data_IF_905816834404
#
_entry.id   IF_905816834404
#
_cell.length_a   1.000
_cell.length_b   1.000
_cell.length_c   1.000
_cell.angle_alpha   90.00
_cell.angle_beta   90.00
_cell.angle_gamma   90.00
#
_symmetry.space_group_name_H-M   'P 1'
#
loop_
_entity.id
_entity.type
_entity.pdbx_description
1 polymer ?
#
# COMPACT_ATOMS: atom_id res chain seq x y z
N UNK A 1 -36.52 -36.65 -10.77
CA UNK A 1 -34.60 -36.18 -10.53
C UNK A 1 -34.49 -35.28 -10.65
N UNK A 2 -34.86 -33.84 -9.63
CA UNK A 2 -34.05 -32.49 -10.15
C UNK A 2 -33.20 -32.24 -9.65
N UNK A 3 -32.00 -32.43 -10.75
CA UNK A 3 -30.67 -31.65 -10.95
C UNK A 3 -30.56 -29.71 -10.30
N UNK A 4 -30.35 -30.03 -8.79
CA UNK A 4 -30.42 -28.80 -8.79
C UNK A 4 -29.12 -28.07 -9.32
N UNK A 5 -28.52 -27.56 -10.03
CA UNK A 5 -27.36 -26.91 -10.20
C UNK A 5 -26.74 -25.82 -9.36
N UNK A 6 -26.23 -26.21 -8.68
CA UNK A 6 -25.18 -25.61 -7.96
C UNK A 6 -24.44 -24.47 -8.59
N UNK A 7 -24.94 -22.69 -9.13
CA UNK A 7 -24.14 -22.46 -9.16
C UNK A 7 -23.31 -21.85 -8.41
N UNK A 8 -22.50 -21.83 -9.02
CA UNK A 8 -20.80 -21.73 -8.10
C UNK A 8 -21.12 -20.39 -8.48
N UNK A 9 -20.92 -19.96 -6.90
CA UNK A 9 -21.05 -18.24 -6.85
C UNK A 9 -19.71 -17.64 -7.50
N UNK A 10 -19.94 -16.30 -8.07
CA UNK A 10 -18.59 -15.81 -8.78
C UNK A 10 -17.87 -15.66 -7.32
N UNK A 11 -16.68 -15.91 -7.18
CA UNK A 11 -15.81 -15.45 -6.34
C UNK A 11 -15.73 -14.28 -5.96
N UNK A 12 -16.37 -13.61 -4.52
CA UNK A 12 -15.77 -11.71 -4.58
C UNK A 12 -14.78 -11.61 -4.45
N UNK A 13 -14.02 -10.32 -5.39
CA UNK A 13 -12.77 -10.19 -5.47
C UNK A 13 -12.53 -8.66 -4.29
N UNK A 14 -11.50 -8.42 -3.85
CA UNK A 14 -11.15 -6.91 -3.09
C UNK A 14 -9.60 -6.73 -4.28
N UNK A 15 -9.53 -5.43 -5.03
CA UNK A 15 -8.42 -4.81 -5.34
C UNK A 15 -8.07 -3.81 -5.01
N UNK A 16 -6.41 -3.84 -4.37
CA UNK A 16 -6.46 -2.26 -3.84
C UNK A 16 -5.23 -2.33 -4.51
N UNK A 17 -4.78 -0.95 -4.75
CA UNK A 17 -3.55 -0.56 -5.21
C UNK A 17 -3.03 0.61 -4.58
N UNK A 18 -1.64 1.13 -4.42
CA UNK A 18 -0.95 2.09 -3.78
C UNK A 18 0.12 2.33 -4.77
N UNK A 19 0.45 3.92 -4.95
CA UNK A 19 1.01 4.60 -5.78
C UNK A 19 1.10 6.23 -5.45
N UNK A 20 2.68 6.50 -5.83
CA UNK A 20 3.02 7.56 -5.18
C UNK A 20 3.06 8.71 -6.73
N UNK A 21 2.31 9.24 -6.63
CA UNK A 21 2.11 10.12 -8.12
C UNK A 21 3.12 11.44 -8.23
N UNK A 22 4.66 11.20 -7.66
CA UNK A 22 5.55 12.64 -7.89
C UNK A 22 4.31 14.04 -8.17
N UNK A 23 4.35 14.63 -6.89
CA UNK A 23 3.90 15.97 -6.62
C UNK A 23 4.24 16.77 -7.27
N UNK A 24 3.56 17.62 -8.10
CA UNK A 24 4.26 18.84 -9.44
C UNK A 24 5.03 19.30 -8.96
N UNK A 25 4.88 19.73 -7.63
CA UNK A 25 5.83 21.02 -6.50
C UNK A 25 7.20 20.42 -6.35
N UNK A 26 7.31 19.05 -6.36
CA UNK A 26 8.74 18.33 -6.09
C UNK A 26 9.40 18.41 -7.20
N UNK A 27 8.53 18.50 -8.49
CA UNK A 27 9.34 17.65 -9.79
C UNK A 27 10.00 19.11 -10.44
N UNK A 28 11.28 18.93 -11.15
CA UNK A 28 11.99 20.32 -11.93
C UNK A 28 11.98 19.54 -13.21
N UNK A 29 11.64 20.37 -14.18
CA UNK A 29 11.59 19.89 -15.55
C UNK A 29 12.59 21.28 -15.99
N UNK A 30 13.51 20.92 -16.98
CA UNK A 30 14.39 22.32 -17.13
C UNK A 30 14.74 23.49 -16.32
N UNK A 31 14.47 23.13 -14.97
CA UNK A 31 15.15 23.97 -14.26
C UNK A 31 14.23 24.66 -13.30
N UNK A 32 12.56 24.15 -14.08
CA UNK A 32 11.49 24.73 -13.84
C UNK A 32 9.94 24.01 -12.66
N UNK A 33 9.61 24.36 -12.06
CA UNK A 33 8.89 23.82 -11.08
C UNK A 33 8.36 23.04 -11.69
N UNK A 34 7.51 21.69 -12.25
CA UNK A 34 5.91 21.34 -12.80
C UNK A 34 5.05 21.89 -12.67
N UNK A 35 4.37 22.45 -11.26
CA UNK A 35 3.98 22.94 -10.39
C UNK A 35 3.38 24.46 -11.37
N UNK A 36 4.64 24.93 -11.88
CA UNK A 36 4.18 26.25 -12.46
C UNK A 36 3.69 26.20 -14.01
N UNK A 37 3.54 24.76 -15.02
CA UNK A 37 3.47 25.05 -15.49
C UNK A 37 2.46 23.78 -15.84
N UNK A 38 0.82 24.86 -16.21
CA UNK A 38 -0.40 24.15 -15.70
C UNK A 38 -0.68 23.01 -17.08
N UNK A 39 -0.05 23.09 -18.02
CA UNK A 39 -0.30 22.15 -19.25
C UNK A 39 -0.05 21.42 -18.83
N UNK A 40 1.60 21.45 -18.79
CA UNK A 40 1.98 19.85 -18.09
C UNK A 40 1.42 18.96 -16.54
N UNK A 41 1.60 19.75 -15.62
CA UNK A 41 1.13 18.53 -14.70
C UNK A 41 -0.27 18.21 -14.50
N UNK A 42 -1.35 18.90 -15.56
CA UNK A 42 -2.74 18.75 -16.10
C UNK A 42 -2.48 17.72 -16.83
N UNK A 43 -1.40 17.36 -17.87
CA UNK A 43 -1.13 16.34 -18.81
C UNK A 43 -1.20 15.06 -18.40
N UNK A 44 0.25 15.17 -16.85
CA UNK A 44 0.53 14.00 -16.17
C UNK A 44 -0.72 13.50 -15.31
N UNK A 45 -1.22 14.10 -14.65
CA UNK A 45 -2.37 13.96 -13.89
C UNK A 45 -3.67 13.07 -14.65
N UNK A 46 -3.64 13.61 -15.81
CA UNK A 46 -4.53 12.69 -16.46
C UNK A 46 -4.02 12.09 -17.25
N UNK A 47 -2.49 11.67 -17.43
CA UNK A 47 -2.35 9.97 -17.71
C UNK A 47 -2.18 9.08 -16.27
N UNK A 48 -1.78 9.76 -15.24
CA UNK A 48 -2.01 8.63 -14.15
C UNK A 48 -3.77 8.78 -14.01
N UNK A 49 -4.39 9.38 -14.01
CA UNK A 49 -5.65 8.70 -13.81
C UNK A 49 -6.04 7.59 -14.97
N UNK A 50 -5.48 7.93 -16.01
CA UNK A 50 -5.78 6.98 -17.24
C UNK A 50 -5.24 5.61 -16.49
N UNK A 51 -4.08 5.52 -16.20
CA UNK A 51 -3.09 4.45 -15.30
C UNK A 51 -4.10 3.56 -14.18
N UNK A 52 -4.46 5.16 -13.45
CA UNK A 52 -5.13 4.16 -12.63
C UNK A 52 -6.51 3.88 -12.84
N UNK A 53 -6.90 4.07 -13.85
CA UNK A 53 -8.44 3.49 -13.83
C UNK A 53 -8.48 2.03 -15.19
N UNK A 54 -7.17 1.85 -16.12
CA UNK A 54 -7.18 0.74 -16.60
C UNK A 54 -7.07 -0.37 -15.42
N UNK A 55 -6.27 -0.30 -14.15
CA UNK A 55 -6.38 -1.30 -13.36
C UNK A 55 -7.60 -1.36 -12.70
N UNK A 56 -8.74 -0.77 -12.89
CA UNK A 56 -9.95 -0.97 -12.32
C UNK A 56 -10.09 -1.14 -10.78
N UNK A 57 -8.96 -1.18 -9.99
CA UNK A 57 -9.19 -1.08 -8.76
C UNK A 57 -10.17 -0.49 -8.00
N UNK A 58 -10.85 -1.54 -6.83
CA UNK A 58 -11.64 -1.18 -6.07
C UNK A 58 -11.15 -0.13 -4.51
N UNK A 59 -9.83 -0.07 -4.85
CA UNK A 59 -9.57 0.95 -3.45
C UNK A 59 -8.28 1.36 -4.03
N UNK A 60 -7.60 2.65 -4.11
CA UNK A 60 -6.67 3.19 -4.89
C UNK A 60 -6.06 4.36 -3.29
N UNK A 61 -4.80 4.00 -3.32
CA UNK A 61 -4.14 4.55 -2.16
C UNK A 61 -3.10 5.21 -2.89
N UNK A 62 -3.24 6.94 -2.95
CA UNK A 62 -2.16 7.71 -3.54
C UNK A 62 -1.18 8.37 -2.40
N UNK A 63 0.49 8.58 -2.80
CA UNK A 63 0.99 9.46 -1.95
C UNK A 63 1.48 10.48 -2.91
N UNK A 64 2.02 11.38 -2.50
CA UNK A 64 2.08 12.97 -3.02
C UNK A 64 1.19 13.50 -3.63
N UNK A 65 -0.22 13.35 -3.21
CA UNK A 65 -1.45 13.99 -3.64
C UNK A 65 -1.66 15.37 -3.59
N UNK A 66 -1.06 16.33 -4.67
CA UNK A 66 -1.21 17.51 -4.91
C UNK A 66 -2.20 18.04 -4.65
N UNK A 67 -2.26 19.44 -3.41
CA UNK A 67 -3.25 20.56 -2.86
C UNK A 67 -4.00 21.42 -3.87
N UNK A 68 -3.36 21.50 -5.31
CA UNK A 68 -3.85 22.22 -6.21
C UNK A 68 -5.19 22.05 -7.18
N UNK A 69 -6.08 23.33 -6.42
CA UNK A 69 -7.61 23.20 -6.93
C UNK A 69 -7.48 22.04 -8.28
N UNK A 70 -6.40 22.49 -9.40
CA UNK A 70 -7.54 21.98 -10.73
C UNK A 70 -6.73 20.92 -10.39
N UNK A 71 -5.72 20.36 -9.87
CA UNK A 71 -5.16 18.98 -10.30
C UNK A 71 -6.37 17.96 -9.19
N UNK A 72 -6.93 18.34 -7.95
CA UNK A 72 -7.62 17.98 -7.51
C UNK A 72 -9.45 17.69 -8.43
N UNK A 73 -9.34 19.01 -8.83
CA UNK A 73 -10.83 18.85 -9.90
C UNK A 73 -10.72 17.28 -10.80
N UNK A 74 -9.32 16.94 -11.49
CA UNK A 74 -9.58 16.39 -12.19
C UNK A 74 -9.57 14.77 -11.54
N UNK A 75 -8.91 14.65 -10.47
CA UNK A 75 -9.01 13.35 -10.02
C UNK A 75 -10.42 12.97 -9.63
N UNK A 76 -10.92 14.02 -8.98
CA UNK A 76 -12.40 14.23 -7.96
C UNK A 76 -13.56 13.75 -9.84
N UNK A 77 -13.47 14.35 -10.65
CA UNK A 77 -13.79 14.64 -11.99
C UNK A 77 -14.04 13.21 -12.49
N UNK A 78 -12.34 11.98 -12.42
CA UNK A 78 -12.55 11.09 -13.18
C UNK A 78 -13.36 9.81 -12.09
N UNK A 79 -13.18 10.03 -10.34
CA UNK A 79 -13.58 8.74 -9.95
C UNK A 79 -14.64 9.27 -9.42
N UNK A 80 -15.30 9.99 -9.22
CA UNK A 80 -16.64 10.78 -8.23
C UNK A 80 -17.80 10.21 -9.07
N UNK A 81 -17.94 9.26 -10.02
CA UNK A 81 -19.05 8.53 -10.31
C UNK A 81 -18.88 6.91 -9.68
N UNK A 82 -17.81 6.47 -9.56
CA UNK A 82 -17.96 5.27 -8.89
C UNK A 82 -17.02 5.22 -7.67
N UNK A 83 -16.18 6.35 -7.06
CA UNK A 83 -15.76 6.22 -5.78
C UNK A 83 -16.00 6.95 -5.00
N UNK A 84 -15.97 6.82 -3.64
CA UNK A 84 -15.30 8.36 -2.27
C UNK A 84 -14.29 8.60 -2.08
N UNK A 85 -13.92 10.10 -2.35
CA UNK A 85 -12.86 10.22 -2.43
C UNK A 85 -12.45 10.99 -1.12
N UNK A 86 -11.53 10.27 -0.13
CA UNK A 86 -10.92 10.88 1.18
C UNK A 86 -9.27 11.28 1.07
N UNK A 87 -9.15 12.68 1.58
CA UNK A 87 -7.97 13.29 1.53
C UNK A 87 -7.25 14.00 2.40
N UNK A 88 -6.01 14.00 2.41
CA UNK A 88 -5.60 14.60 4.34
C UNK A 88 -4.26 15.14 3.85
N UNK A 89 -3.86 16.46 3.70
CA UNK A 89 -3.11 17.63 3.37
C UNK A 89 -1.76 16.84 4.76
N UNK A 90 -0.63 17.10 4.10
CA UNK A 90 0.16 17.40 4.99
C UNK A 90 0.42 18.85 6.13
N UNK A 91 1.02 18.89 7.22
CA UNK A 91 0.61 19.74 7.69
C UNK A 91 1.92 20.98 7.46
N UNK A 92 1.82 22.15 7.88
CA UNK A 92 2.80 23.62 7.49
C UNK A 92 2.49 23.69 6.33
N UNK A 93 3.36 24.18 5.46
CA UNK A 93 3.84 24.71 4.12
C UNK A 93 3.74 23.68 3.05
N UNK A 94 3.48 22.46 3.51
CA UNK A 94 3.48 21.18 2.40
C UNK A 94 2.05 21.55 1.46
N UNK A 95 2.19 20.80 0.25
CA UNK A 95 1.30 21.55 -1.26
C UNK A 95 0.82 20.01 -1.29
N UNK A 96 1.44 19.10 -0.41
CA UNK A 96 0.71 17.89 -1.28
C UNK A 96 0.41 16.58 0.23
N UNK A 97 -0.20 15.48 -0.18
CA UNK A 97 -0.74 14.41 1.02
C UNK A 97 -0.79 13.08 0.22
N UNK A 98 -2.07 12.56 1.30
CA UNK A 98 -2.83 11.09 0.97
C UNK A 98 -3.93 11.18 0.42
N UNK A 99 -4.26 10.58 -1.00
CA UNK A 99 -5.70 9.92 -0.91
C UNK A 99 -6.43 9.01 -1.15
N UNK A 100 -7.52 8.68 -1.05
CA UNK A 100 -7.86 7.20 -0.85
C UNK A 100 -8.97 7.38 -1.85
N UNK A 101 -9.28 6.75 -2.44
CA UNK A 101 -10.76 6.41 -3.78
C UNK A 101 -11.16 5.00 -3.17
N UNK A 102 -12.59 5.10 -2.85
CA UNK A 102 -12.68 3.55 -2.02
C UNK A 102 -14.40 3.39 -3.18
N UNK A 103 -14.41 2.36 -4.23
CA UNK A 103 -15.29 1.89 -5.02
C UNK A 103 -16.66 1.80 -3.97
N UNK A 104 -17.44 2.74 -4.23
CA UNK A 104 -19.05 2.96 -3.56
C UNK A 104 -19.72 1.85 -4.34
N UNK A 105 -19.77 1.35 -5.45
CA UNK A 105 -21.04 0.18 -5.62
C UNK A 105 -20.46 -1.06 -4.46
N UNK A 106 -19.29 -1.20 -4.20
CA UNK A 106 -19.05 -2.52 -3.40
C UNK A 106 -18.96 -2.23 -2.40
N UNK A 107 -18.42 -1.05 -1.83
CA UNK A 107 -18.40 -0.62 -0.39
C UNK A 107 -18.93 0.14 0.45
N UNK A 108 -19.12 0.31 1.55
CA UNK A 108 -19.30 1.56 2.62
C UNK A 108 -18.24 1.57 3.32
N UNK A 109 -18.05 2.95 3.33
CA UNK A 109 -17.18 3.58 4.35
C UNK A 109 -17.53 4.14 5.33
N UNK A 110 -17.38 3.43 6.69
CA UNK A 110 -17.89 3.46 7.77
C UNK A 110 -17.05 4.70 8.62
N UNK A 111 -16.01 4.76 8.20
CA UNK A 111 -15.43 6.18 9.34
C UNK A 111 -13.68 6.40 8.68
N UNK A 112 -13.08 7.23 8.99
CA UNK A 112 -12.04 7.61 8.46
C UNK A 112 -11.48 8.49 9.36
N UNK A 113 -10.01 8.97 9.53
CA UNK A 113 -9.59 9.30 10.97
C UNK A 113 -7.68 9.54 10.24
N UNK A 114 -7.78 10.75 10.00
CA UNK A 114 -6.48 11.58 9.85
C UNK A 114 -4.93 11.00 10.89
N UNK A 115 -4.23 10.24 10.42
CA UNK A 115 -3.44 10.21 12.07
C UNK A 115 -2.53 11.19 11.54
N UNK A 116 -2.20 11.54 12.53
CA UNK A 116 -1.24 12.71 12.76
C UNK A 116 0.31 12.41 13.28
N UNK A 117 1.10 12.37 12.54
CA UNK A 117 2.47 11.66 12.74
C UNK A 117 3.70 13.19 13.46
N UNK A 118 2.88 14.49 13.38
CA UNK A 118 3.99 15.39 13.29
C UNK A 118 4.52 15.74 14.90
N UNK A 119 4.44 15.06 15.68
CA UNK A 119 4.95 15.11 17.03
C UNK A 119 6.25 14.74 17.38
N UNK A 120 6.06 13.06 16.39
CA UNK A 120 7.16 12.15 16.70
C UNK A 120 8.42 12.34 15.28
N UNK A 121 8.13 12.95 14.65
CA UNK A 121 8.70 13.11 12.91
C UNK A 121 8.33 13.68 12.02
N UNK A 122 8.02 14.81 12.30
CA UNK A 122 8.21 16.23 11.57
C UNK A 122 6.53 16.18 10.54
N UNK A 123 6.62 16.63 8.99
CA UNK A 123 5.31 16.22 8.65
C UNK A 123 4.63 15.82 7.49
N UNK A 124 4.92 14.60 8.47
CA UNK A 124 3.84 13.26 7.71
C UNK A 124 2.61 12.69 8.20
N UNK A 125 1.67 12.43 7.65
CA UNK A 125 0.24 11.82 7.63
C UNK A 125 0.39 10.64 7.27
N UNK A 126 -0.62 10.08 7.96
CA UNK A 126 -1.70 8.65 7.72
C UNK A 126 -3.05 9.10 7.27
N UNK A 127 -3.51 7.96 6.49
CA UNK A 127 -5.24 7.71 6.69
C UNK A 127 -5.32 6.47 6.86
N UNK A 128 -6.43 6.50 7.64
CA UNK A 128 -6.76 4.90 8.34
C UNK A 128 -8.38 4.75 8.27
N UNK A 129 -8.27 4.27 7.05
CA UNK A 129 -10.55 3.89 6.61
C UNK A 129 -10.72 2.90 7.37
N UNK A 130 -11.82 2.38 7.86
CA UNK A 130 -12.98 1.37 8.14
C UNK A 130 -13.98 1.46 7.01
N UNK A 131 -13.83 0.27 6.19
CA UNK A 131 -14.58 0.00 5.13
C UNK A 131 -15.13 -1.32 5.33
N UNK A 132 -16.55 -1.52 5.06
CA UNK A 132 -17.58 -2.92 4.71
C UNK A 132 -17.52 -3.25 3.52
N UNK A 133 -17.70 -4.52 3.06
CA UNK A 133 -18.60 -4.62 2.11
C UNK A 133 -19.96 -4.75 2.20
N UNK A 134 -20.57 -4.50 0.75
CA UNK A 134 -22.51 -3.57 0.44
C UNK A 134 -22.85 -5.47 0.46
N UNK A 135 -22.19 -6.54 0.38
CA UNK A 135 -22.58 -8.07 0.27
C UNK A 135 -22.80 -8.60 1.68
N UNK A 136 -24.61 -9.09 1.27
CA UNK A 136 -25.37 -9.37 2.79
C UNK A 136 -25.58 -8.64 3.35
N UNK A 137 -25.23 -7.50 3.24
CA UNK A 137 -25.07 -6.48 4.19
C UNK A 137 -26.47 -6.80 5.32
N UNK A 138 -27.52 -7.17 4.38
CA UNK A 138 -29.08 -7.34 5.55
C UNK A 138 -28.85 -8.67 6.59
N UNK A 139 -28.01 -9.28 6.40
CA UNK A 139 -27.41 -10.33 7.30
C UNK A 139 -26.57 -10.88 7.86
N UNK A 140 -25.76 -9.77 7.76
CA UNK A 140 -24.48 -10.04 7.77
C UNK A 140 -24.15 -8.58 9.10
N UNK A 141 -23.37 -8.88 10.14
CA UNK A 141 -22.88 -7.27 10.87
C UNK A 141 -22.14 -6.90 10.79
N UNK A 142 -22.10 -6.00 11.11
CA UNK A 142 -20.90 -4.54 10.55
C UNK A 142 -19.37 -5.46 10.74
N UNK A 143 -18.56 -5.86 12.04
CA UNK A 143 -17.63 -6.38 12.21
C UNK A 143 -17.26 -7.42 11.21
N UNK A 144 -18.27 -8.32 10.71
CA UNK A 144 -17.95 -9.66 10.42
C UNK A 144 -18.06 -9.52 8.32
N UNK A 145 -18.32 -8.21 8.37
CA UNK A 145 -17.66 -7.58 6.97
C UNK A 145 -16.86 -6.32 6.29
N UNK A 146 -16.29 -6.00 7.26
CA UNK A 146 -15.68 -5.01 7.36
C UNK A 146 -14.13 -5.24 7.48
N UNK A 147 -12.86 -4.58 6.62
CA UNK A 147 -11.65 -4.84 7.02
C UNK A 147 -11.18 -3.10 7.39
N UNK A 148 -9.62 -2.92 7.38
CA UNK A 148 -9.18 -1.63 7.59
C UNK A 148 -8.08 -1.36 6.56
N UNK A 149 -8.48 -0.40 6.24
CA UNK A 149 -7.30 0.22 5.04
C UNK A 149 -6.05 1.56 5.81
N UNK A 150 -5.41 1.08 5.38
CA UNK A 150 -4.28 2.49 6.28
C UNK A 150 -3.20 2.85 5.15
N UNK A 151 -3.56 4.03 4.21
CA UNK A 151 -2.37 4.89 4.07
C UNK A 151 -1.64 5.48 4.26
N UNK A 152 -0.36 5.08 4.35
CA UNK A 152 0.93 5.96 4.56
C UNK A 152 1.99 6.75 3.39
N UNK A 153 2.26 7.78 3.69
CA UNK A 153 3.92 7.85 3.16
C UNK A 153 5.04 8.45 4.26
N UNK A 154 6.08 7.69 4.25
CA UNK A 154 6.91 7.92 5.58
C UNK A 154 8.02 8.63 5.23
N UNK A 155 9.00 9.27 6.16
CA UNK A 155 9.89 10.30 5.58
C UNK A 155 10.86 9.92 4.83
N UNK A 156 10.75 10.64 4.01
CA UNK A 156 12.41 10.40 2.67
C UNK A 156 13.76 10.14 3.51
N UNK A 157 14.64 9.23 3.54
CA UNK A 157 16.11 8.70 3.68
C UNK A 157 17.40 9.75 3.23
N UNK A 158 16.86 11.11 4.00
CA UNK A 158 17.97 12.11 3.42
C UNK A 158 19.33 11.96 4.00
N UNK A 159 19.05 11.54 5.66
CA UNK A 159 20.13 10.66 6.17
C UNK A 159 19.42 9.32 7.51
N UNK A 160 21.12 9.10 7.92
CA UNK A 160 20.27 8.03 8.80
C UNK A 160 19.83 8.10 10.22
N UNK A 161 19.33 9.52 10.33
CA UNK A 161 18.45 9.69 11.75
C UNK A 161 17.32 9.31 11.31
N UNK A 162 16.67 9.55 10.02
CA UNK A 162 15.33 9.54 9.17
C UNK A 162 15.14 7.70 9.07
N UNK A 163 15.89 7.12 9.63
CA UNK A 163 15.11 5.89 9.61
C UNK A 163 14.72 5.57 11.48
N UNK A 164 15.54 6.81 12.24
CA UNK A 164 14.21 6.59 13.77
C UNK A 164 12.99 7.21 13.52
N UNK A 165 12.97 8.35 12.58
CA UNK A 165 11.78 8.85 12.61
C UNK A 165 10.62 8.11 11.50
N UNK A 166 11.21 7.09 10.82
CA UNK A 166 10.31 6.34 10.09
C UNK A 166 9.86 5.41 11.17
N UNK A 167 10.37 5.20 12.14
CA UNK A 167 9.58 3.70 13.07
C UNK A 167 8.97 4.46 14.06
N UNK A 168 9.47 5.54 14.17
CA UNK A 168 8.15 6.21 15.24
C UNK A 168 7.19 6.40 14.42
N UNK A 169 7.00 7.17 13.09
CA UNK A 169 6.25 7.19 12.77
C UNK A 169 5.08 6.04 12.28
N UNK A 170 6.09 4.37 12.11
CA UNK A 170 4.80 3.28 11.78
C UNK A 170 4.40 2.84 13.17
N UNK A 171 5.08 3.02 14.11
CA UNK A 171 4.62 2.49 15.40
C UNK A 171 3.42 3.21 15.86
N UNK A 172 3.19 4.89 15.36
CA UNK A 172 2.12 5.55 15.49
C UNK A 172 1.12 5.01 14.65
N UNK A 173 1.42 4.74 13.70
CA UNK A 173 0.41 4.34 12.55
C UNK A 173 -0.26 3.14 13.24
N UNK A 174 0.44 2.17 13.42
CA UNK A 174 0.02 0.50 14.22
C UNK A 174 -0.38 0.86 15.87
N UNK A 175 -0.23 2.34 16.25
CA UNK A 175 -1.05 2.34 17.14
C UNK A 175 -2.11 2.54 17.31
N UNK A 176 -2.14 3.86 16.16
CA UNK A 176 -4.05 4.09 15.96
C UNK A 176 -4.59 3.26 15.60
N UNK A 177 -3.99 1.89 14.77
CA UNK A 177 -4.85 0.93 14.38
C UNK A 177 -5.58 0.12 15.40
N UNK A 178 -4.87 -0.16 16.24
CA UNK A 178 -4.79 -0.91 17.55
C UNK A 178 -5.99 -0.35 18.28
N UNK A 179 -5.44 1.08 18.59
CA UNK A 179 -6.96 1.85 19.61
C UNK A 179 -8.02 1.92 18.89
N UNK A 180 -8.09 2.06 17.35
CA UNK A 180 -9.60 1.66 16.55
C UNK A 180 -10.00 0.59 16.89
N UNK A 181 -9.39 -0.34 16.17
CA UNK A 181 -9.68 -2.19 16.84
C UNK A 181 -9.94 -2.22 18.08
N UNK A 182 -9.64 -1.98 19.03
CA UNK A 182 -10.18 -1.92 20.58
C UNK A 182 -11.36 -1.02 20.99
N UNK A 183 -11.39 -0.23 20.30
CA UNK A 183 -12.44 1.25 20.58
C UNK A 183 -14.20 0.31 19.44
N UNK A 184 -14.13 -0.21 18.51
CA UNK A 184 -14.97 -0.34 18.32
C UNK A 184 -15.30 -2.40 17.84
N UNK A 185 -14.24 -2.84 19.15
CA UNK A 185 -14.47 -4.07 18.89
C UNK A 185 -14.57 -5.04 17.75
N UNK A 186 -13.24 -4.61 16.55
CA UNK A 186 -13.26 -4.94 15.89
C UNK A 186 -12.25 -6.18 15.73
N UNK A 187 -12.16 -7.23 16.66
CA UNK A 187 -11.10 -7.84 16.65
C UNK A 187 -11.21 -8.90 15.53
N UNK A 188 -10.01 -9.41 15.12
CA UNK A 188 -9.24 -10.42 13.69
C UNK A 188 -9.90 -9.81 12.37
N UNK A 189 -10.18 -8.64 12.64
CA UNK A 189 -10.75 -7.89 11.37
C UNK A 189 -9.63 -7.81 10.37
N UNK A 190 -9.45 -7.63 9.04
CA UNK A 190 -8.34 -7.96 8.22
C UNK A 190 -8.27 -5.90 7.74
N UNK A 191 -6.44 -5.99 8.05
CA UNK A 191 -5.99 -4.82 8.01
C UNK A 191 -4.68 -5.00 6.93
N UNK A 192 -5.31 -3.93 6.03
CA UNK A 192 -4.42 -3.88 4.65
C UNK A 192 -3.46 -2.75 5.27
N UNK A 193 -2.19 -2.34 5.12
CA UNK A 193 -1.52 -1.04 5.34
C UNK A 193 -0.35 -1.44 4.07
N UNK A 194 -0.52 0.38 3.13
CA UNK A 194 -0.06 0.12 2.31
C UNK A 194 0.81 1.64 2.03
N UNK A 195 1.36 1.85 1.09
CA UNK A 195 1.81 3.73 1.04
C UNK A 195 3.54 2.98 0.39
N UNK A 196 3.64 4.21 0.48
CA UNK A 196 5.18 4.78 0.51
C UNK A 196 6.13 4.67 1.69
N UNK A 197 6.85 3.88 1.81
CA UNK A 197 7.96 3.38 3.20
C UNK A 197 8.85 4.36 2.94
N UNK A 198 9.67 4.57 2.02
CA UNK A 198 10.53 5.35 2.04
C UNK A 198 12.04 4.04 2.78
N UNK A 199 12.11 3.26 2.25
CA UNK A 199 12.37 2.15 3.60
C UNK A 199 12.29 0.68 2.46
N UNK A 200 13.69 0.44 2.26
CA UNK A 200 13.70 -0.91 1.47
C UNK A 200 14.97 -1.90 2.11
N UNK A 201 15.15 -1.98 3.21
CA UNK A 201 16.62 -2.82 4.00
C UNK A 201 16.11 -2.62 5.38
N UNK A 202 15.47 -1.92 6.21
CA UNK A 202 15.22 -1.30 7.49
C UNK A 202 14.33 -1.78 8.38
N UNK A 203 14.92 -1.43 9.83
CA UNK A 203 13.93 -1.28 10.66
C UNK A 203 12.31 -1.67 10.70
N UNK A 204 11.96 -0.61 9.80
CA UNK A 204 10.66 -0.65 9.66
C UNK A 204 9.82 -1.85 9.11
N UNK A 205 10.22 -2.23 8.17
CA UNK A 205 9.26 -3.59 7.12
C UNK A 205 9.71 -4.73 8.50
N UNK A 206 11.18 -4.61 9.08
CA UNK A 206 10.88 -5.73 10.42
C UNK A 206 9.90 -5.34 11.60
N UNK A 207 9.45 -3.89 12.05
CA UNK A 207 8.80 -3.83 12.86
C UNK A 207 7.35 -4.18 12.10
N UNK A 208 7.37 -4.15 11.14
CA UNK A 208 5.23 -4.13 10.43
C UNK A 208 5.50 -5.94 10.23
N UNK A 209 6.40 -6.46 10.06
CA UNK A 209 6.29 -7.80 10.07
C UNK A 209 6.61 -8.57 11.12
N UNK A 210 6.66 -8.19 12.40
CA UNK A 210 6.68 -8.08 13.50
C UNK A 210 5.20 -8.26 14.60
N UNK A 211 4.62 -7.21 13.50
CA UNK A 211 3.30 -7.21 14.54
C UNK A 211 2.37 -7.91 13.27
N UNK A 212 2.72 -9.10 12.94
CA UNK A 212 2.14 -9.87 12.09
C UNK A 212 1.53 -9.51 10.99
N UNK A 213 2.14 -8.29 10.11
CA UNK A 213 1.64 -7.90 8.37
C UNK A 213 2.75 -8.84 7.84
N UNK A 214 1.88 -9.15 6.61
CA UNK A 214 3.03 -9.77 5.52
C UNK A 214 2.62 -9.14 4.30
N UNK A 215 4.42 -8.95 3.59
CA UNK A 215 3.98 -7.88 2.56
C UNK A 215 3.47 -9.09 1.28
N UNK A 216 2.43 -8.67 0.74
CA UNK A 216 1.45 -9.18 -0.69
C UNK A 216 2.20 -9.71 -1.76
N UNK A 217 3.59 -8.94 -1.72
CA UNK A 217 4.49 -8.79 -2.87
C UNK A 217 5.33 -10.23 -2.96
N UNK A 218 6.04 -10.19 -1.60
CA UNK A 218 6.66 -11.27 -0.98
C UNK A 218 5.93 -11.95 -1.02
N UNK A 219 4.82 -12.41 -0.06
CA UNK A 219 3.52 -13.23 0.22
C UNK A 219 3.81 -14.26 -2.15
N UNK A 220 2.89 -13.75 -2.37
CA UNK A 220 2.97 -14.40 -4.15
C UNK A 220 4.27 -14.84 -4.86
N UNK A 221 5.26 -13.81 -4.37
CA UNK A 221 6.50 -14.02 -5.45
C UNK A 221 7.47 -14.71 -4.48
N UNK A 222 7.64 -14.98 -3.66
CA UNK A 222 8.85 -15.50 -2.56
C UNK A 222 10.17 -14.52 -2.31
N UNK A 223 9.50 -13.12 -2.87
CA UNK A 223 11.16 -12.10 -2.72
C UNK A 223 9.76 -10.87 -2.74
N UNK A 224 10.40 -9.57 -1.97
CA UNK A 224 10.21 -8.27 -2.06
C UNK A 224 10.67 -7.76 -4.27
N UNK A 225 9.60 -6.97 -4.48
CA UNK A 225 9.58 -6.24 -5.75
C UNK A 225 11.16 -5.41 -5.34
N UNK A 226 11.85 -5.75 -6.62
CA UNK A 226 13.21 -5.04 -6.63
C UNK A 226 13.36 -3.19 -7.11
N UNK A 227 12.84 -3.18 -7.64
CA UNK A 227 12.75 -1.89 -8.17
C UNK A 227 11.27 -1.38 -8.68
N UNK A 228 10.75 -0.10 -7.27
CA UNK A 228 9.15 0.27 -7.19
C UNK A 228 9.91 2.19 -7.19
N UNK A 229 11.00 2.42 -7.26
CA UNK A 229 11.07 3.77 -6.94
C UNK A 229 12.54 3.87 -7.94
N UNK A 230 12.77 4.96 -8.42
CA UNK A 230 14.26 5.59 -8.84
C UNK A 230 13.85 6.73 -8.35
N UNK A 231 14.96 7.13 -7.54
CA UNK A 231 14.98 8.37 -7.19
C UNK A 231 15.81 9.28 -7.91
N UNK A 232 16.05 10.81 -7.06
CA UNK A 232 16.94 11.63 -8.42
C UNK A 232 18.22 11.40 -7.78
N UNK A 233 19.19 10.43 -7.22
CA UNK A 233 20.06 9.97 -7.14
C UNK A 233 20.17 9.06 -8.12
N UNK A 234 19.84 8.11 -8.66
CA UNK A 234 19.88 7.04 -9.97
C UNK A 234 19.60 5.71 -8.79
N UNK A 235 19.65 5.55 -7.47
CA UNK A 235 19.20 4.83 -6.52
C UNK A 235 18.15 3.64 -7.29
N UNK A 236 17.91 2.50 -7.21
CA UNK A 236 16.62 1.49 -7.43
C UNK A 236 16.27 1.10 -6.09
N UNK A 237 15.41 1.36 -5.78
CA UNK A 237 14.35 0.91 -4.45
C UNK A 237 13.36 0.33 -4.23
N UNK A 238 12.96 -0.88 -3.81
CA UNK A 238 11.36 -0.82 -3.71
C UNK A 238 11.14 -0.48 -2.03
N UNK A 239 10.38 0.48 -2.32
CA UNK A 239 9.75 1.35 -1.07
C UNK A 239 8.50 1.25 -0.82
N UNK A 240 7.78 0.95 -1.81
CA UNK A 240 6.44 0.76 -1.74
C UNK A 240 6.27 -0.41 -2.11
N UNK A 241 5.10 -0.82 -0.77
CA UNK A 241 4.21 -2.23 0.39
C UNK A 241 2.90 -1.75 -0.18
N UNK A 242 2.12 -3.30 -0.07
CA UNK A 242 1.13 -3.65 0.65
C UNK A 242 1.35 -4.78 1.67
N UNK A 243 0.85 -4.75 2.34
CA UNK A 243 0.53 -5.43 3.78
C UNK A 243 -0.38 -6.05 3.72
N UNK A 244 -0.69 -7.00 4.39
CA UNK A 244 -1.86 -7.67 4.91
C UNK A 244 -1.59 -8.39 6.11
N UNK A 245 -2.66 -7.94 6.97
CA UNK A 245 -2.80 -8.51 8.60
C UNK A 245 -4.29 -8.65 9.05
N UNK A 246 -4.00 -10.27 9.52
CA UNK A 246 -4.80 -9.83 11.04
C UNK A 246 -4.35 -9.80 12.07
N UNK A 247 -4.48 -8.33 12.81
CA UNK A 247 -4.04 -8.34 14.33
C UNK A 247 -4.29 -9.31 15.17
N UNK A 248 -3.71 -10.21 15.06
CA UNK A 248 -3.55 -11.58 16.22
C UNK A 248 -2.64 -10.80 16.96
N UNK A 249 -3.58 -11.37 18.65
CA UNK A 249 -2.85 -10.99 19.60
C UNK A 249 -1.42 -10.86 19.74
N UNK A 250 0.10 -10.07 20.08
CA UNK A 250 1.11 -10.44 19.92
C UNK A 250 1.67 -11.46 20.85
N UNK A 251 2.63 -12.20 19.85
CA UNK A 251 2.98 -13.42 20.64
C UNK A 251 3.61 -13.24 21.97
N UNK A 252 3.27 -13.72 23.02
CA UNK A 252 3.73 -13.88 23.99
C UNK A 252 4.84 -13.52 24.23
N UNK A 253 5.92 -12.71 24.32
CA UNK A 253 7.35 -12.52 24.68
C UNK A 253 7.61 -12.76 25.66
N UNK A 254 8.62 -13.96 25.98
CA UNK A 254 8.81 -14.56 27.26
C UNK A 254 9.73 -12.99 28.00
N UNK A 255 9.47 -13.27 29.50
CA UNK A 255 9.49 -12.17 30.42
C UNK A 255 11.19 -11.37 30.26
N UNK A 256 11.03 -10.68 30.13
CA UNK A 256 11.83 -9.87 30.31
C UNK A 256 12.37 -7.98 29.88
N UNK A 257 12.00 -7.79 30.76
CA UNK A 257 12.19 -6.24 31.08
C UNK A 257 11.37 -5.06 29.52
N UNK A 258 9.96 -4.66 30.39
CA UNK A 258 9.36 -3.82 29.68
C UNK A 258 8.45 -2.46 30.28
N UNK A 259 9.24 -1.67 29.02
CA UNK A 259 8.96 0.01 29.90
C UNK A 259 7.02 0.17 29.97
N UNK A 260 6.96 1.07 31.36
CA UNK A 260 5.92 1.01 31.54
C UNK A 260 4.19 0.89 30.49
N UNK A 261 4.46 1.90 29.60
CA UNK A 261 3.59 2.07 28.24
C UNK A 261 3.20 0.70 27.29
N UNK A 262 4.09 -0.38 27.60
CA UNK A 262 3.67 -1.42 27.17
C UNK A 262 2.61 -2.33 27.89
N UNK A 263 2.62 -2.40 29.45
CA UNK A 263 2.50 -2.64 30.48
C UNK A 263 0.60 -3.02 30.15
N UNK A 264 0.62 -1.55 30.21
CA UNK A 264 -0.83 -1.11 29.67
C UNK A 264 -1.65 -1.49 28.39
N UNK A 265 -1.24 -1.52 27.35
CA UNK A 265 -1.28 -2.28 26.00
C UNK A 265 -1.75 -3.50 26.82
N UNK A 266 -1.27 -4.42 27.35
CA UNK A 266 -1.11 -5.82 27.79
C UNK A 266 -2.07 -6.12 28.49
N UNK A 267 -2.95 -5.26 29.58
CA UNK A 267 -3.81 -5.33 30.53
C UNK A 267 -5.29 -5.34 29.55
N UNK A 268 -5.04 -4.87 28.49
CA UNK A 268 -6.42 -4.49 27.83
C UNK A 268 -6.79 -5.72 26.39
N UNK A 269 -5.63 -6.88 26.66
CA UNK A 269 -6.07 -7.65 25.37
C UNK A 269 -6.06 -8.92 26.18
N UNK A 270 -5.75 -9.16 27.45
CA UNK A 270 -5.85 -10.39 28.40
C UNK A 270 -7.08 -10.32 29.15
N UNK A 271 -8.08 -9.57 28.85
CA UNK A 271 -10.02 -9.68 29.01
C UNK A 271 -10.68 -9.72 27.59
N UNK A 272 -10.35 -9.89 26.82
CA UNK A 272 -11.24 -10.05 25.93
C UNK A 272 -11.45 -11.81 25.50
N UNK A 273 -12.21 -12.51 25.12
CA UNK A 273 -12.99 -13.63 24.95
C UNK A 273 -13.64 -13.73 23.67
N UNK A 274 -12.43 -14.19 23.28
CA UNK A 274 -12.75 -13.69 21.78
C UNK A 274 -13.27 -14.84 20.94
N UNK A 275 -14.96 -15.13 20.62
CA UNK A 275 -16.00 -16.07 20.16
C UNK A 275 -15.61 -16.65 19.09
N UNK A 276 -14.66 -18.10 18.94
CA UNK A 276 -14.18 -18.35 17.79
C UNK A 276 -14.80 -18.58 16.75
N UNK A 277 -16.25 -18.86 17.12
CA UNK A 277 -17.34 -18.93 16.62
C UNK A 277 -18.29 -18.55 14.97
N UNK A 278 -17.87 -16.88 15.71
CA UNK A 278 -18.46 -15.95 14.68
C UNK A 278 -17.79 -15.63 13.25
N UNK A 279 -18.47 -16.35 11.57
CA UNK A 279 -18.07 -15.88 10.63
C UNK A 279 -17.42 -14.74 10.55
N UNK A 280 -16.32 -14.56 9.82
CA UNK A 280 -16.19 -13.23 9.76
C UNK A 280 -15.29 -12.79 8.16
N UNK A 281 -15.22 -11.82 7.63
CA UNK A 281 -14.50 -11.50 6.04
C UNK A 281 -13.47 -12.58 6.56
N UNK A 282 -12.72 -12.80 5.67
CA UNK A 282 -11.52 -12.83 4.95
C UNK A 282 -10.67 -12.83 4.21
N UNK A 283 -9.81 -12.01 3.78
CA UNK A 283 -9.09 -11.76 2.69
C UNK A 283 -7.88 -13.13 2.14
N UNK A 284 -8.38 -13.59 1.25
CA UNK A 284 -6.88 -14.37 0.95
C UNK A 284 -6.56 -13.70 -0.27
N UNK A 285 -4.75 -13.80 0.11
CA UNK A 285 -4.23 -12.80 -1.36
C UNK A 285 -4.38 -13.78 -2.65
N UNK A 286 -4.60 -13.29 -3.96
CA UNK A 286 -4.43 -13.67 -5.02
C UNK A 286 -3.75 -13.79 -6.38
N UNK A 287 -2.99 -12.16 -6.03
CA UNK A 287 -2.33 -11.73 -6.39
C UNK A 287 -1.66 -10.92 -6.21
N UNK A 288 -0.63 -10.18 -6.86
CA UNK A 288 0.17 -9.11 -6.21
C UNK A 288 1.38 -9.03 -7.61
N UNK A 289 1.19 -7.54 -7.96
CA UNK A 289 2.10 -7.39 -9.32
C UNK A 289 2.46 -5.98 -9.10
N UNK A 290 3.42 -5.39 -9.82
CA UNK A 290 3.60 -3.91 -10.47
C UNK A 290 3.36 -3.55 -11.61
N UNK A 291 2.95 -2.09 -11.58
CA UNK A 291 1.84 -2.22 -12.93
C UNK A 291 3.25 -0.70 -13.87
N UNK A 292 3.43 -1.00 -15.24
CA UNK A 292 2.18 -2.45 -15.72
C UNK A 292 3.16 -3.92 -15.80
N UNK A 293 1.95 -4.86 -15.61
CA UNK A 293 2.12 -6.30 -15.63
C UNK A 293 3.71 -6.78 -16.79
N UNK A 294 3.65 -6.08 -18.36
CA UNK A 294 4.32 -6.43 -19.12
C UNK A 294 6.05 -6.10 -18.80
N UNK A 295 6.23 -4.92 -17.57
CA UNK A 295 7.62 -4.89 -17.65
C UNK A 295 8.10 -5.36 -16.05
N UNK A 296 9.28 -6.30 -15.99
CA UNK A 296 10.01 -7.04 -15.03
C UNK A 296 10.20 -5.82 -13.63
N UNK A 297 10.01 -6.94 -12.97
CA UNK A 297 10.48 -5.31 -11.14
C UNK A 297 11.69 -5.16 -11.60
N UNK A 298 12.54 -5.21 -12.49
CA UNK A 298 13.91 -4.53 -12.72
C UNK A 298 14.45 -3.39 -13.73
N UNK A 299 12.88 -3.00 -13.62
CA UNK A 299 13.05 -1.98 -14.76
C UNK A 299 13.25 -1.01 -14.08
N UNK A 300 13.63 0.60 -14.52
CA UNK A 300 13.93 1.76 -14.19
C UNK A 300 13.09 2.53 -14.85
N UNK A 301 12.38 3.48 -13.84
CA UNK A 301 11.14 4.54 -14.44
C UNK A 301 12.10 5.92 -14.43
N UNK A 302 13.63 6.11 -14.34
CA UNK A 302 14.02 7.24 -14.37
C UNK A 302 13.47 8.32 -15.24
N UNK A 303 12.99 9.59 -14.53
CA UNK A 303 12.33 10.47 -15.60
C UNK A 303 13.26 11.19 -16.10
N UNK A 304 13.05 11.99 -17.19
CA UNK A 304 13.90 12.82 -18.58
C UNK A 304 13.89 14.16 -17.39
N UNK A 305 15.26 14.64 -17.41
CA UNK A 305 15.33 15.66 -17.24
C UNK A 305 15.09 17.11 -18.40
N UNK A 306 15.33 16.85 -19.21
CA UNK A 306 14.67 17.80 -20.43
C UNK A 306 14.04 16.95 -21.35
N UNK A 307 13.56 17.54 -22.22
CA UNK A 307 13.14 17.53 -23.88
C UNK A 307 11.91 16.74 -24.05
N UNK A 308 10.82 16.31 -23.38
CA UNK A 308 9.89 15.65 -23.92
C UNK A 308 8.32 16.56 -23.76
N UNK A 309 7.47 16.24 -25.31
CA UNK A 309 6.33 16.89 -25.59
C UNK A 309 5.49 16.15 -24.57
N UNK A 310 4.77 16.92 -23.90
CA UNK A 310 3.58 16.30 -23.21
C UNK A 310 1.99 16.27 -23.64
N UNK A 311 2.36 16.78 -24.55
CA UNK A 311 0.61 16.87 -25.77
C UNK A 311 0.45 15.35 -26.55
N UNK A 312 1.26 14.53 -26.20
CA UNK A 312 0.98 13.38 -26.93
C UNK A 312 1.04 11.99 -26.48
N UNK A 313 0.69 11.97 -24.89
CA UNK A 313 0.49 10.81 -24.42
C UNK A 313 -0.61 9.88 -24.80
N UNK A 314 0.02 8.85 -25.51
CA UNK A 314 -0.85 7.86 -25.97
C UNK A 314 -0.95 6.83 -24.79
N UNK A 315 -2.73 6.38 -25.32
CA UNK A 315 -3.13 5.32 -24.06
C UNK A 315 -2.17 4.31 -23.94
N UNK A 316 -1.29 3.95 -22.91
CA UNK A 316 -0.53 2.57 -22.60
C UNK A 316 -1.15 1.35 -23.32
N UNK A 317 -2.11 1.02 -23.33
CA UNK A 317 -2.91 -0.08 -23.68
C UNK A 317 -2.28 -0.08 -25.09
N UNK A 318 -1.94 0.65 -26.14
CA UNK A 318 -1.90 0.84 -27.69
C UNK A 318 0.14 1.24 -27.61
N UNK A 319 0.68 0.82 -26.48
CA UNK A 319 2.34 0.76 -26.85
C UNK A 319 2.36 -1.07 -26.52
N UNK A 320 3.05 -1.14 -27.85
CA UNK A 320 3.61 -2.54 -27.83
C UNK A 320 5.00 -3.03 -27.38
N UNK A 321 5.82 -1.73 -27.46
CA UNK A 321 7.13 -1.96 -27.49
C UNK A 321 7.20 -1.89 -26.02
N UNK A 322 8.22 -2.59 -24.80
CA UNK A 322 8.70 -2.50 -24.04
C UNK A 322 8.95 -0.78 -23.59
N UNK A 323 10.01 -0.29 -24.60
CA UNK A 323 11.07 0.92 -24.39
C UNK A 323 9.50 2.29 -24.36
N UNK A 324 8.55 1.91 -25.62
CA UNK A 324 7.89 2.99 -25.47
C UNK A 324 7.25 2.82 -23.91
N UNK A 325 6.70 1.65 -23.68
CA UNK A 325 6.19 1.50 -22.25
C UNK A 325 6.80 2.35 -21.33
N UNK A 326 8.19 2.04 -21.07
CA UNK A 326 9.35 1.94 -20.29
C UNK A 326 8.51 4.33 -20.50
N UNK A 327 8.88 4.48 -21.44
CA UNK A 327 9.49 5.93 -21.67
C UNK A 327 7.65 6.82 -21.00
N UNK A 328 6.50 5.64 -21.74
CA UNK A 328 5.38 6.21 -21.28
C UNK A 328 5.34 6.40 -19.37
N UNK A 329 5.66 5.16 -18.95
CA UNK A 329 5.55 5.71 -17.61
C UNK A 329 6.27 6.40 -16.72
N UNK A 330 7.78 6.21 -17.12
CA UNK A 330 8.73 7.57 -16.29
C UNK A 330 8.28 8.51 -16.71
N UNK A 331 7.34 9.21 -17.67
CA UNK A 331 7.24 10.63 -17.79
C UNK A 331 5.28 10.38 -16.53
N UNK A 332 4.63 9.30 -16.03
CA UNK A 332 3.88 9.29 -15.38
C UNK A 332 3.93 9.48 -13.87
N UNK A 333 5.30 8.65 -13.94
CA UNK A 333 5.97 8.93 -12.11
C UNK A 333 7.34 8.17 -12.15
N UNK A 334 8.31 8.79 -10.90
CA UNK A 334 9.13 7.94 -10.86
C UNK A 334 9.29 6.69 -10.00
N UNK A 335 7.76 6.74 -9.57
CA UNK A 335 7.67 5.42 -9.16
C UNK A 335 6.57 4.47 -9.68
N UNK A 336 6.45 3.00 -9.67
CA UNK A 336 5.71 2.43 -9.89
C UNK A 336 4.43 1.87 -9.25
N UNK A 337 3.33 1.65 -9.59
CA UNK A 337 1.95 1.31 -8.74
C UNK A 337 2.14 -0.49 -8.52
N UNK A 338 2.13 -0.34 -7.71
CA UNK A 338 1.71 -1.79 -6.30
C UNK A 338 0.17 -2.21 -6.86
N UNK A 339 -0.11 -2.94 -7.38
CA UNK A 339 -1.63 -3.69 -7.30
C UNK A 339 -1.71 -4.82 -5.96
N UNK A 340 -2.65 -5.10 -5.79
CA UNK A 340 -2.96 -6.32 -4.95
C UNK A 340 -4.04 -7.22 -5.16
N UNK A 341 -4.22 -8.28 -5.35
CA UNK A 341 -5.85 -8.34 -5.69
C UNK A 341 -5.76 -9.74 -4.13
N UNK A 342 -7.41 -9.76 -4.10
CA UNK A 342 -7.80 -10.63 -2.47
C UNK A 342 -9.04 -11.73 -3.13
N UNK A 343 -9.04 -12.53 -2.98
CA UNK A 343 -10.27 -13.20 -2.93
C UNK A 343 -11.15 -12.73 -1.35
N UNK A 344 -12.46 -12.53 -1.42
CA UNK A 344 -13.18 -12.29 -0.47
C UNK A 344 -13.84 -13.45 0.32
N UNK A 345 -13.56 -13.91 1.35
CA UNK A 345 -14.35 -14.91 1.78
C UNK A 345 -15.23 -14.94 2.93
N UNK A 346 -16.89 -14.41 2.52
CA UNK A 346 -17.60 -14.72 3.75
C UNK A 346 -18.30 -15.66 4.61
N UNK A 347 -17.65 -15.14 5.45
CA UNK A 347 -18.71 -16.37 7.03
C UNK A 347 -18.22 -17.51 7.19
N UNK A 348 -17.20 -17.83 6.63
CA UNK A 348 -16.39 -19.58 6.79
C UNK A 348 -16.23 -19.48 8.27
N UNK A 349 -16.95 -20.67 9.23
CA UNK A 349 -17.05 -20.75 10.40
C UNK A 349 -15.79 -21.49 11.06
N UNK A 350 -14.99 -21.14 12.02
CA UNK A 350 -13.74 -21.65 11.89
C UNK A 350 -12.87 -23.08 11.36
N UNK A 351 -12.65 -23.25 10.56
CA UNK A 351 -11.93 -24.33 9.76
C UNK A 351 -10.54 -24.35 9.29
N UNK A 352 -9.93 -24.94 10.01
CA UNK A 352 -8.40 -24.85 9.41
C UNK A 352 -8.03 -23.30 8.78
N UNK A 353 -7.07 -22.37 9.48
CA UNK A 353 -6.52 -21.34 9.37
C UNK A 353 -5.83 -21.59 8.54
N UNK A 354 -5.45 -20.91 7.27
CA UNK A 354 -4.58 -20.49 6.07
C UNK A 354 -3.65 -19.61 7.06
N UNK A 355 -2.70 -20.29 8.08
CA UNK A 355 -1.93 -19.22 8.61
C UNK A 355 -0.95 -18.21 7.44
N UNK A 356 -1.34 -17.39 7.68
CA UNK A 356 -0.15 -15.99 6.95
C UNK A 356 1.28 -16.64 7.86
N UNK A 357 2.37 -16.81 6.83
CA UNK A 357 3.55 -17.04 7.02
C UNK A 357 4.35 -16.55 8.46
N UNK A 358 4.08 -17.04 8.94
CA UNK A 358 5.50 -16.83 10.60
C UNK A 358 6.54 -16.49 10.07
N UNK A 359 7.19 -15.74 10.71
CA UNK A 359 8.60 -14.97 10.86
C UNK A 359 9.39 -16.44 10.37
N UNK A 360 9.11 -17.45 10.97
CA UNK A 360 9.92 -18.20 11.15
C UNK A 360 9.32 -19.11 9.21
N UNK A 361 8.85 -18.88 8.99
CA UNK A 361 8.61 -19.17 7.37
C UNK A 361 9.11 -18.33 6.41
N UNK A 362 8.69 -16.86 6.69
CA UNK A 362 9.63 -15.76 5.82
C UNK A 362 11.21 -16.33 6.18
N UNK A 363 11.67 -16.00 7.33
CA UNK A 363 13.26 -16.55 7.63
C UNK A 363 14.07 -17.74 6.99
N UNK A 364 13.09 -18.93 6.69
CA UNK A 364 13.46 -19.80 6.30
C UNK A 364 13.43 -19.84 4.23
N UNK A 365 12.12 -18.98 4.20
CA UNK A 365 12.42 -18.53 2.56
C UNK A 365 13.39 -17.88 2.43
N UNK A 366 14.03 -16.46 3.09
CA UNK A 366 15.19 -15.86 2.98
C UNK A 366 16.40 -16.61 2.92
N UNK A 367 16.19 -17.59 4.19
CA UNK A 367 17.30 -18.88 4.14
C UNK A 367 17.22 -19.40 2.56
N UNK A 368 16.46 -20.05 2.34
CA UNK A 368 16.56 -21.24 0.95
C UNK A 368 16.61 -19.98 -0.16
N UNK A 369 16.84 -18.81 -0.45
CA UNK A 369 16.59 -18.00 -1.38
C UNK A 369 18.55 -17.88 -1.42
N UNK A 370 18.96 -17.28 -0.04
CA UNK A 370 20.38 -16.84 -0.16
C UNK A 370 21.15 -18.24 -0.23
N UNK A 371 20.86 -19.61 -0.41
CA UNK A 371 21.42 -20.74 -1.07
C UNK A 371 21.08 -20.62 -2.69
N UNK A 372 20.00 -20.28 -3.14
CA UNK A 372 19.84 -20.89 -4.23
C UNK A 372 20.62 -19.50 -5.51
N UNK A 373 21.23 -18.68 -4.70
CA UNK A 373 21.94 -17.74 -5.61
C UNK A 373 23.52 -18.53 -6.33
N UNK A 374 23.66 -18.83 -6.97
CA UNK A 374 25.20 -19.43 -7.22
C UNK A 374 26.08 -18.24 -7.21
N UNK A 375 27.12 -18.72 -6.34
CA UNK A 375 28.36 -17.75 -6.35
C UNK A 375 29.39 -17.73 -6.95
N UNK A 376 28.96 -17.56 -8.45
CA UNK A 376 29.74 -17.20 -10.15
C UNK A 376 29.11 -16.06 -10.19
N UNK A 377 29.56 -14.75 -9.56
CA UNK A 377 30.16 -13.44 -10.31
C UNK A 377 31.24 -12.85 -9.14
N UNK A 378 32.05 -13.47 -8.86
CA UNK A 378 33.56 -12.84 -8.02
C UNK A 378 34.45 -13.19 -8.95
N UNK A 379 34.92 -12.75 -10.30
CA UNK A 379 36.29 -13.31 -10.86
C UNK A 379 36.09 -12.00 -12.52
N UNK A 380 36.17 -10.86 -11.85
CA UNK A 380 37.08 -10.34 -13.43
C UNK A 380 37.61 -9.02 -12.11
N UNK A 381 38.91 -8.72 -11.96
CA UNK A 381 39.64 -7.85 -11.64
C UNK A 381 39.92 -7.21 -12.78
N UNK A 382 40.12 -5.55 -12.16
CA UNK A 382 40.87 -4.52 -13.04
C UNK A 382 41.38 -3.43 -11.37
N UNK A 383 42.78 -3.84 -11.62
CA UNK A 383 43.42 -2.54 -11.03
C UNK A 383 44.37 -1.90 -11.85
N UNK A 384 44.95 -1.26 -11.90
CA UNK A 384 44.63 0.14 -11.14
C UNK A 384 44.11 1.37 -12.15
#
# INVERSE_FOLDING_TARGET
MLASSLRRAVPRSLSLMTFNLLAPCYFRHGGRLESDDKTAFLSRAQAAIHAIKQEQCDLVCLQEFWFDREYQRAFRHAFHPTHYLHTVKRPGDKEDGLAVFVDKRKFELHYVENVDLVEEAGDRVALLLHVATKWNRSNTPLPQRSFLVVNSHLTFPHNQMYASLRLNQIDRVLTAVRKYIAKQELHDVPVLLCGDFNDYNDPVYRLVTKHGFASMFAHMHGREARITHCNHNNREVGVDFIFGARLQNPPVQNKGQVNGAKALLRQMDDDLVIDPCKPRLQLEPADCHLVPRRLPDTVRLKRPQFGHDWCNVQSPLLLSDEEELVDYWRMVSDHRPLVANFHVLDGVACGKRTEIPTLENVAEMKARMEKAIPMDAAADGLTP
#
